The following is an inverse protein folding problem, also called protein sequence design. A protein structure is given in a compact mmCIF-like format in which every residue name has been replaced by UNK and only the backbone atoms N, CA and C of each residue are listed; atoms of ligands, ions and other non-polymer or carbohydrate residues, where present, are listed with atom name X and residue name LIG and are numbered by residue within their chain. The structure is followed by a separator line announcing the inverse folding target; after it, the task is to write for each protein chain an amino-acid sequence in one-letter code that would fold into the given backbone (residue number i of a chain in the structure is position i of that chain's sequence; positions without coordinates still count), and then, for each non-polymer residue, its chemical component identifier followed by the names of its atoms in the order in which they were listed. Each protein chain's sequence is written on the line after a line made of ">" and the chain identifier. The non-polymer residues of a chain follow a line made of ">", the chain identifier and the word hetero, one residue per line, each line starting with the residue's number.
data_IF_726233209880
#
_entry.id   IF_726233209880
#
_cell.length_a   1.000
_cell.length_b   1.000
_cell.length_c   1.000
_cell.angle_alpha   90.00
_cell.angle_beta   90.00
_cell.angle_gamma   90.00
#
_symmetry.space_group_name_H-M   'P 1'
#
loop_
_entity.id
_entity.type
_entity.pdbx_description
1 polymer ?
#
# COMPACT_ATOMS: atom_id res chain seq x y z
N UNK A 1 39.77 -3.76 -59.05
CA UNK A 1 39.71 -2.67 -57.60
C UNK A 1 37.81 -3.01 -57.43
N UNK A 2 37.51 -4.12 -56.44
CA UNK A 2 36.27 -4.54 -56.85
C UNK A 2 34.86 -3.97 -55.98
N UNK A 3 34.09 -3.46 -56.02
CA UNK A 3 32.80 -2.98 -55.75
C UNK A 3 32.10 -3.71 -53.98
N UNK A 4 33.19 -4.18 -53.74
CA UNK A 4 32.76 -4.85 -52.47
C UNK A 4 32.76 -4.06 -51.02
N UNK A 5 32.93 -3.18 -51.41
CA UNK A 5 33.29 -2.24 -49.86
C UNK A 5 32.27 -1.34 -49.36
N UNK A 6 30.86 -0.98 -50.20
CA UNK A 6 30.01 -0.15 -50.05
C UNK A 6 28.55 -0.70 -49.17
N UNK A 7 28.95 -2.23 -49.24
CA UNK A 7 27.46 -3.02 -48.26
C UNK A 7 28.03 -2.77 -47.23
N UNK A 8 29.13 -2.61 -46.40
CA UNK A 8 29.28 -2.92 -45.09
C UNK A 8 29.24 -1.99 -44.48
N UNK A 9 29.49 -0.32 -44.69
CA UNK A 9 29.31 0.67 -44.18
C UNK A 9 28.06 1.22 -44.09
N UNK A 10 26.84 0.44 -44.59
CA UNK A 10 25.69 0.97 -44.50
C UNK A 10 24.95 0.11 -43.17
N UNK A 11 25.02 -0.74 -43.09
CA UNK A 11 24.84 -1.71 -41.83
C UNK A 11 25.25 -1.51 -40.03
N UNK A 12 26.81 -0.73 -40.42
CA UNK A 12 27.15 -0.33 -39.20
C UNK A 12 26.37 1.14 -38.48
N UNK A 13 25.43 2.28 -39.17
CA UNK A 13 24.90 3.12 -38.29
C UNK A 13 23.66 2.94 -37.98
N UNK A 14 23.25 2.09 -38.15
CA UNK A 14 21.74 1.76 -37.96
C UNK A 14 21.41 0.89 -36.73
N UNK A 15 22.86 0.54 -36.12
CA UNK A 15 22.87 -0.18 -35.05
C UNK A 15 23.13 0.93 -33.82
N UNK A 16 23.68 2.00 -33.65
CA UNK A 16 24.30 3.05 -33.27
C UNK A 16 23.03 4.00 -32.50
N UNK A 17 21.55 4.20 -33.29
CA UNK A 17 21.12 5.02 -32.56
C UNK A 17 19.39 4.25 -31.88
N UNK A 18 19.93 2.94 -31.59
CA UNK A 18 19.05 2.02 -30.66
C UNK A 18 19.65 2.30 -29.45
N UNK A 19 20.93 2.33 -29.10
CA UNK A 19 21.39 2.20 -27.81
C UNK A 19 20.98 3.83 -26.92
N UNK A 20 21.19 5.09 -27.39
CA UNK A 20 20.54 6.25 -26.35
C UNK A 20 19.46 5.56 -26.40
N UNK A 21 18.19 5.36 -27.82
CA UNK A 21 16.53 5.73 -27.38
C UNK A 21 15.96 4.44 -26.16
N UNK A 22 16.88 3.22 -25.96
CA UNK A 22 16.76 2.64 -24.79
C UNK A 22 17.01 2.76 -23.36
N UNK A 23 17.91 3.46 -23.33
CA UNK A 23 18.50 4.12 -22.11
C UNK A 23 17.57 5.74 -21.66
N UNK A 24 17.04 6.08 -22.64
CA UNK A 24 16.39 7.65 -22.70
C UNK A 24 14.93 6.83 -22.36
N UNK A 25 14.49 5.57 -22.32
CA UNK A 25 13.20 5.14 -22.46
C UNK A 25 13.20 4.71 -21.04
N UNK A 26 14.50 3.65 -20.36
CA UNK A 26 14.70 3.34 -19.25
C UNK A 26 14.58 4.58 -18.49
N UNK A 27 15.41 5.43 -18.56
CA UNK A 27 15.69 6.73 -17.16
C UNK A 27 14.21 7.31 -17.39
N UNK A 28 13.41 7.15 -18.27
CA UNK A 28 11.95 7.87 -18.00
C UNK A 28 11.09 7.06 -17.38
N UNK A 29 11.21 5.74 -17.80
CA UNK A 29 10.45 4.73 -16.82
C UNK A 29 11.13 4.51 -15.50
N UNK A 30 12.42 5.28 -15.04
CA UNK A 30 12.80 4.65 -13.94
C UNK A 30 12.06 6.40 -13.25
N UNK A 31 12.11 7.14 -13.47
CA UNK A 31 11.65 8.30 -13.42
C UNK A 31 10.85 9.02 -13.04
N UNK A 32 10.02 8.42 -14.18
CA UNK A 32 8.73 8.48 -14.31
C UNK A 32 7.37 8.29 -13.20
N UNK A 33 7.93 7.48 -11.97
CA UNK A 33 7.10 7.40 -10.97
C UNK A 33 6.60 8.86 -9.90
N UNK A 34 5.94 9.68 -10.38
CA UNK A 34 4.90 9.86 -9.15
C UNK A 34 4.80 9.31 -8.51
N UNK A 35 5.21 9.29 -7.21
CA UNK A 35 4.62 8.58 -6.08
C UNK A 35 3.75 9.72 -5.76
N UNK A 36 2.97 9.18 -5.34
CA UNK A 36 1.12 10.09 -4.95
C UNK A 36 1.10 9.69 -3.51
N UNK A 37 1.57 10.11 -2.55
CA UNK A 37 1.74 9.66 -1.24
C UNK A 37 -0.14 9.92 -0.56
N UNK A 38 -0.85 9.56 -1.11
CA UNK A 38 -2.49 9.23 -0.67
C UNK A 38 -1.85 7.97 0.47
N UNK A 39 -1.79 8.71 1.21
CA UNK A 39 -1.49 8.28 2.83
C UNK A 39 -3.21 7.22 3.16
N UNK A 40 -3.17 5.99 3.65
CA UNK A 40 -3.97 5.81 3.54
C UNK A 40 -4.56 6.44 5.29
N UNK A 41 -6.09 6.39 5.43
CA UNK A 41 -6.77 7.13 6.26
C UNK A 41 -6.28 6.41 7.82
N UNK A 42 -5.55 6.99 8.79
CA UNK A 42 -5.02 6.31 9.84
C UNK A 42 -5.84 5.85 10.97
N UNK A 43 -7.01 5.47 10.25
CA UNK A 43 -8.17 4.76 11.09
C UNK A 43 -8.01 3.23 10.36
N UNK A 44 -7.95 3.60 9.42
CA UNK A 44 -7.69 1.96 8.38
C UNK A 44 -6.19 1.33 8.63
N UNK A 45 -5.14 2.18 8.98
CA UNK A 45 -4.30 1.63 9.12
C UNK A 45 -4.11 1.02 11.06
N UNK A 46 -4.25 1.69 12.03
CA UNK A 46 -5.27 0.98 13.04
C UNK A 46 -5.62 0.03 13.18
N UNK A 47 -7.15 -0.37 12.06
CA UNK A 47 -8.04 -1.40 12.05
C UNK A 47 -7.22 -2.66 11.50
N UNK A 48 -6.26 -2.73 10.69
CA UNK A 48 -5.35 -3.41 10.16
C UNK A 48 -4.45 -4.10 10.74
N UNK A 49 -3.86 -3.21 12.17
CA UNK A 49 -2.86 -3.63 13.28
C UNK A 49 -3.52 -4.40 14.22
N UNK A 50 -4.61 -4.05 14.32
CA UNK A 50 -5.41 -4.57 15.56
C UNK A 50 -6.25 -6.31 14.95
N UNK A 51 -6.52 -6.11 13.46
CA UNK A 51 -6.56 -7.30 13.07
C UNK A 51 -5.53 -8.16 12.94
N UNK A 52 -4.47 -7.47 12.52
CA UNK A 52 -3.44 -8.71 12.39
C UNK A 52 -2.88 -8.79 14.05
N UNK A 53 -2.85 -8.18 15.35
CA UNK A 53 -2.83 -8.97 16.17
C UNK A 53 -3.76 -9.96 16.42
N UNK A 54 -5.34 -9.75 16.14
CA UNK A 54 -6.10 -10.94 16.94
C UNK A 54 -5.77 -12.41 16.01
N UNK A 55 -5.54 -11.91 14.39
CA UNK A 55 -4.83 -13.59 13.91
C UNK A 55 -3.79 -13.50 13.80
N UNK A 56 -2.64 -13.39 14.58
CA UNK A 56 -1.57 -14.15 15.43
C UNK A 56 -2.05 -14.85 16.57
N UNK A 57 -2.88 -14.35 17.01
CA UNK A 57 -2.73 -14.70 18.72
C UNK A 57 -3.98 -15.66 18.48
N UNK A 58 -4.68 -16.19 16.95
CA UNK A 58 -6.11 -16.84 17.05
C UNK A 58 -6.90 -16.82 17.95
N UNK A 59 -7.43 -14.89 18.14
CA UNK A 59 -8.19 -14.49 18.99
C UNK A 59 -9.34 -14.18 17.78
N UNK A 60 -10.58 -15.06 18.04
CA UNK A 60 -12.12 -14.70 17.32
C UNK A 60 -12.59 -12.70 17.77
N UNK A 61 -12.86 -12.38 16.47
CA UNK A 61 -13.71 -10.72 16.87
C UNK A 61 -14.82 -11.29 17.06
N UNK A 62 -15.02 -10.52 18.41
CA UNK A 62 -16.30 -9.99 19.45
C UNK A 62 -17.37 -10.41 18.61
N UNK A 63 -18.26 -11.06 19.07
CA UNK A 63 -19.95 -10.33 18.22
C UNK A 63 -20.37 -9.26 18.01
N UNK A 64 -21.69 -8.41 17.54
CA UNK A 64 -22.27 -7.19 17.56
C UNK A 64 -22.62 -7.25 18.80
N UNK A 65 -22.10 -6.72 19.83
CA UNK A 65 -23.25 -6.22 20.83
C UNK A 65 -24.29 -5.40 21.33
N UNK A 66 -25.64 -5.49 22.14
CA UNK A 66 -26.33 -4.30 22.02
C UNK A 66 -25.91 -3.30 22.72
N UNK A 67 -26.60 -2.24 22.77
CA UNK A 67 -26.30 -1.35 23.28
C UNK A 67 -25.73 -1.43 25.05
N UNK A 68 -26.94 -1.90 25.80
CA UNK A 68 -26.84 -2.34 26.99
C UNK A 68 -25.48 -2.91 26.98
N UNK A 69 -24.92 -4.12 26.07
CA UNK A 69 -23.58 -4.84 26.70
C UNK A 69 -22.68 -3.73 26.17
N UNK A 70 -22.49 -3.15 25.33
CA UNK A 70 -21.82 -2.29 24.74
C UNK A 70 -21.25 -0.97 25.77
N UNK A 71 -22.35 -0.33 26.20
CA UNK A 71 -22.63 0.55 27.73
C UNK A 71 -21.59 -0.07 28.87
N UNK A 72 -22.37 -1.85 29.22
CA UNK A 72 -21.60 -1.89 30.40
C UNK A 72 -20.06 -2.72 30.10
N UNK A 73 -19.78 -3.05 28.77
CA UNK A 73 -18.17 -3.75 28.64
C UNK A 73 -17.37 -1.91 28.53
N UNK A 74 -17.48 -0.90 28.12
CA UNK A 74 -17.05 0.45 27.60
C UNK A 74 -16.97 0.79 29.18
N UNK A 75 -18.13 0.81 30.28
CA UNK A 75 -17.51 1.33 31.19
C UNK A 75 -16.69 0.41 32.23
N UNK A 76 -16.71 -0.41 31.95
CA UNK A 76 -16.09 -1.40 32.97
C UNK A 76 -14.56 -1.22 32.43
N UNK A 77 -14.00 -1.05 31.15
CA UNK A 77 -12.71 -0.94 30.73
C UNK A 77 -12.74 0.48 31.20
N UNK A 78 -13.03 1.14 30.53
CA UNK A 78 -12.40 2.63 31.05
C UNK A 78 -13.04 3.26 32.39
N UNK A 79 -14.00 3.07 33.34
CA UNK A 79 -13.72 3.21 34.69
C UNK A 79 -14.05 2.46 35.85
N UNK A 80 -13.85 1.20 35.45
CA UNK A 80 -13.53 0.12 36.35
C UNK A 80 -15.07 -0.16 37.26
N UNK A 81 -16.08 0.20 36.79
CA UNK A 81 -17.28 0.08 37.37
C UNK A 81 -18.53 -0.44 36.33
N UNK A 82 -19.81 -1.05 37.44
CA UNK A 82 -20.82 -0.72 35.98
C UNK A 82 -21.66 0.49 36.55
N UNK A 83 -21.64 1.15 35.08
CA UNK A 83 -22.52 2.53 35.14
C UNK A 83 -24.44 1.77 35.69
N UNK A 84 -24.86 3.29 36.77
CA UNK A 84 -25.63 3.38 36.87
C UNK A 84 -27.07 3.82 36.11
N UNK A 85 -28.49 3.45 36.04
CA UNK A 85 -29.34 4.56 35.36
C UNK A 85 -29.01 5.58 35.00
N UNK A 86 -28.47 6.30 35.80
CA UNK A 86 -28.62 7.66 34.98
C UNK A 86 -26.93 8.02 34.12
N UNK A 87 -25.88 7.27 34.25
CA UNK A 87 -24.92 7.29 33.64
C UNK A 87 -25.08 6.67 32.51
N UNK A 88 -25.78 5.77 32.10
CA UNK A 88 -26.10 4.91 31.16
C UNK A 88 -27.52 5.64 29.94
N UNK A 89 -27.67 6.85 30.61
CA UNK A 89 -28.58 7.35 29.77
C UNK A 89 -28.62 8.32 28.28
#
# INVERSE_FOLDING_TARGET
>A
MTASDKATTGILHQRSMALPIIITAFVAICFGATVSAAEAPLRQTIDAQVQGAWKKDNIPSATTADDATFLRRVFLDLVGTIPTHDEAR
#
